data_IF_169523135332
#
_entry.id   IF_169523135332
#
_cell.length_a   1.000
_cell.length_b   1.000
_cell.length_c   1.000
_cell.angle_alpha   90.00
_cell.angle_beta   90.00
_cell.angle_gamma   90.00
#
_symmetry.space_group_name_H-M   'P 1'
#
loop_
_entity.id
_entity.type
_entity.pdbx_description
1 polymer ?
#
# COMPACT_ATOMS: atom_id res chain seq x y z
N UNK A 1 -36.30 -11.78 -7.13
CA UNK A 1 -35.64 -11.13 -6.19
C UNK A 1 -34.10 -11.14 -6.16
N UNK A 2 -33.89 -9.78 -6.94
CA UNK A 2 -32.89 -9.60 -7.59
C UNK A 2 -31.66 -9.44 -6.12
N UNK A 3 -30.91 -9.94 -5.08
CA UNK A 3 -29.90 -9.16 -4.16
C UNK A 3 -29.41 -8.01 -4.98
N UNK A 4 -29.30 -7.04 -4.43
CA UNK A 4 -28.62 -5.65 -4.56
C UNK A 4 -26.54 -6.01 -4.03
N UNK A 5 -26.20 -6.65 -4.81
CA UNK A 5 -24.39 -6.35 -4.58
C UNK A 5 -24.17 -4.75 -4.67
N UNK A 6 -23.93 -3.97 -3.21
CA UNK A 6 -23.97 -3.01 -2.79
C UNK A 6 -22.79 -3.04 -3.95
N UNK A 7 -22.80 -2.03 -4.82
CA UNK A 7 -21.44 -1.13 -5.56
C UNK A 7 -20.58 -0.85 -4.67
N UNK A 8 -19.81 -1.75 -4.23
CA UNK A 8 -18.55 -0.87 -3.86
C UNK A 8 -18.21 0.04 -4.24
N UNK A 9 -18.11 1.39 -3.95
CA UNK A 9 -17.88 2.75 -4.80
C UNK A 9 -16.11 2.52 -4.64
N UNK A 10 -16.01 3.21 -6.42
CA UNK A 10 -14.81 3.04 -6.82
C UNK A 10 -14.31 4.73 -6.09
N UNK A 11 -12.93 4.41 -6.81
CA UNK A 11 -11.99 5.55 -5.58
C UNK A 11 -11.71 6.48 -6.66
N UNK A 12 -12.72 6.70 -7.37
CA UNK A 12 -12.49 8.04 -8.70
C UNK A 12 -10.88 8.02 -9.50
N UNK A 13 -10.90 8.88 -9.73
CA UNK A 13 -9.56 9.10 -10.72
C UNK A 13 -8.64 10.14 -9.58
N UNK A 14 -7.92 9.31 -9.13
CA UNK A 14 -6.54 10.01 -8.16
C UNK A 14 -5.29 9.65 -8.23
N UNK A 15 -4.49 10.21 -7.71
CA UNK A 15 -2.79 10.13 -7.35
C UNK A 15 -2.72 9.15 -6.74
N UNK A 16 -2.24 8.23 -6.76
CA UNK A 16 -1.43 7.06 -5.61
C UNK A 16 -0.06 6.89 -5.47
N UNK A 17 0.50 7.39 -4.42
CA UNK A 17 1.83 7.14 -3.76
C UNK A 17 2.21 6.57 -3.02
N UNK A 18 2.59 5.10 -3.06
CA UNK A 18 2.47 3.70 -2.26
C UNK A 18 4.00 3.78 -2.34
N UNK A 19 4.46 3.57 -1.19
CA UNK A 19 5.89 3.26 -0.78
C UNK A 19 5.79 1.85 -0.10
N UNK A 20 6.92 1.24 0.02
CA UNK A 20 6.57 -0.36 0.60
C UNK A 20 6.48 -1.20 -0.80
N UNK A 21 5.79 -0.48 -1.75
CA UNK A 21 5.03 -1.37 -2.79
C UNK A 21 5.52 -2.94 -3.14
N UNK A 22 6.65 -3.27 -2.79
CA UNK A 22 7.25 -4.41 -3.67
C UNK A 22 6.64 -5.89 -3.32
N UNK A 23 6.40 -5.79 -1.81
CA UNK A 23 6.37 -7.17 -0.70
C UNK A 23 5.21 -6.73 0.24
N UNK A 24 4.75 -7.82 0.52
CA UNK A 24 3.68 -7.65 2.07
C UNK A 24 2.39 -7.05 1.88
N UNK A 25 2.10 -6.44 2.57
CA UNK A 25 0.87 -5.67 2.43
C UNK A 25 1.27 -4.42 1.65
N UNK A 26 2.24 -3.87 1.38
CA UNK A 26 2.40 -2.76 0.25
C UNK A 26 1.59 -3.22 -1.19
N UNK A 27 2.40 -4.63 -1.60
CA UNK A 27 2.27 -5.25 -2.69
C UNK A 27 0.43 -5.52 -2.53
N UNK A 28 0.03 -5.80 -2.03
CA UNK A 28 -1.33 -6.95 -1.70
C UNK A 28 -2.41 -5.73 -1.65
N UNK A 29 -2.01 -4.67 -1.09
CA UNK A 29 -2.78 -3.10 -1.16
C UNK A 29 -2.44 -2.72 -2.37
N UNK A 30 -1.43 -2.58 -3.48
CA UNK A 30 -1.26 -1.98 -4.76
C UNK A 30 -2.31 -2.83 -5.49
N UNK A 31 -2.19 -4.53 -5.43
CA UNK A 31 -3.15 -5.22 -5.96
C UNK A 31 -4.87 -5.29 -5.94
N UNK A 32 -5.25 -5.03 -4.47
CA UNK A 32 -6.59 -4.50 -4.62
C UNK A 32 -6.87 -3.48 -4.65
N UNK A 33 -6.50 -2.00 -4.76
CA UNK A 33 -6.68 -0.54 -4.32
C UNK A 33 -6.26 -0.40 -6.16
N UNK A 34 -5.54 -0.99 -7.33
CA UNK A 34 -5.63 -0.73 -8.28
C UNK A 34 -6.94 -0.59 -9.20
N UNK A 35 -7.63 -1.79 -8.85
CA UNK A 35 -9.57 -1.87 -9.03
C UNK A 35 -10.38 -1.26 -8.77
N UNK A 36 -9.82 -0.01 -8.19
CA UNK A 36 -10.95 1.15 -7.29
C UNK A 36 -10.36 1.72 -8.22
N UNK A 37 -9.38 2.01 -8.82
CA UNK A 37 -8.98 4.07 -10.00
C UNK A 37 -9.54 3.51 -11.03
N UNK A 38 -10.22 4.89 -11.09
CA UNK A 38 -10.71 4.63 -12.34
C UNK A 38 -9.99 5.47 -13.44
N UNK A 39 -10.30 5.01 -14.99
CA UNK A 39 -9.37 6.12 -15.81
C UNK A 39 -8.73 6.95 -15.68
N UNK A 40 -7.16 7.28 -16.33
CA UNK A 40 -6.41 8.51 -15.62
C UNK A 40 -6.11 8.83 -14.90
N UNK A 41 -6.10 7.53 -13.75
CA UNK A 41 -5.61 7.93 -12.34
C UNK A 41 -4.06 7.40 -12.90
N UNK A 42 -3.24 7.69 -11.60
CA UNK A 42 -1.74 7.51 -11.71
C UNK A 42 -1.35 6.53 -9.79
N UNK A 43 -0.93 5.28 -10.46
CA UNK A 43 -0.40 4.85 -9.47
C UNK A 43 1.07 4.55 -9.22
N UNK A 44 1.92 6.15 -8.55
CA UNK A 44 3.01 5.41 -7.84
C UNK A 44 3.54 4.19 -7.07
N UNK A 45 4.27 3.56 -7.20
CA UNK A 45 4.90 2.07 -6.45
C UNK A 45 6.11 2.12 -6.84
N UNK A 46 6.58 2.24 -5.52
CA UNK A 46 8.12 2.62 -5.06
C UNK A 46 8.45 1.86 -3.68
N UNK A 47 9.67 1.29 -3.66
CA UNK A 47 10.33 0.10 -3.33
C UNK A 47 11.72 0.01 -3.40
N UNK A 48 13.01 -0.65 -3.30
CA UNK A 48 14.21 -1.03 -3.36
C UNK A 48 14.54 -1.85 -4.15
N UNK A 49 13.20 -2.60 -4.46
CA UNK A 49 13.78 -3.93 -5.81
C UNK A 49 13.11 -3.97 -6.67
N UNK A 50 13.69 -3.14 -7.73
CA UNK A 50 13.33 -2.43 -9.13
C UNK A 50 12.71 -4.12 -10.20
N UNK A 51 13.26 -5.23 -9.92
CA UNK A 51 12.49 -6.18 -10.22
C UNK A 51 10.85 -6.60 -9.46
N UNK A 52 11.18 -6.65 -8.21
CA UNK A 52 9.51 -6.69 -7.44
C UNK A 52 8.73 -6.16 -8.07
N UNK A 53 9.24 -4.53 -8.24
CA UNK A 53 8.09 -3.05 -8.91
C UNK A 53 7.81 -4.25 -10.40
N UNK A 54 8.87 -3.94 -10.87
CA UNK A 54 8.77 -4.49 -12.58
C UNK A 54 7.37 -5.78 -12.69
N UNK A 55 7.82 -6.69 -11.72
CA UNK A 55 6.80 -8.17 -11.33
C UNK A 55 5.67 -7.28 -11.15
N UNK A 56 5.24 -6.39 -10.24
CA UNK A 56 3.95 -5.97 -9.96
C UNK A 56 3.21 -5.26 -11.06
N UNK A 57 4.23 -4.01 -11.52
CA UNK A 57 3.79 -3.46 -12.89
C UNK A 57 3.10 -3.90 -13.61
N UNK A 58 3.27 -5.51 -14.40
CA UNK A 58 3.26 -5.84 -15.26
C UNK A 58 1.74 -6.97 -14.77
N UNK A 59 2.08 -7.02 -13.91
CA UNK A 59 0.49 -7.83 -13.00
C UNK A 59 -0.65 -6.88 -13.26
N UNK A 60 -0.34 -5.90 -12.84
CA UNK A 60 -1.78 -5.00 -12.32
C UNK A 60 -2.22 -4.19 -13.91
N UNK A 61 -0.86 -3.69 -15.17
CA UNK A 61 -0.92 -2.99 -16.33
C UNK A 61 -1.22 -4.17 -16.86
N UNK A 62 -1.48 -5.67 -17.21
CA UNK A 62 -2.81 -6.32 -17.47
C UNK A 62 -4.22 -6.41 -17.55
N UNK A 63 -4.42 -5.79 -16.07
CA UNK A 63 -5.87 -6.30 -16.00
C UNK A 63 -6.23 -4.47 -16.30
N UNK A 64 -5.74 -3.50 -16.32
CA UNK A 64 -6.03 -1.74 -16.12
C UNK A 64 -4.95 -0.88 -17.31
N UNK A 65 -5.31 -1.31 -18.45
CA UNK A 65 -4.57 -0.43 -19.20
C UNK A 65 -5.00 1.08 -19.37
N UNK A 66 -6.16 1.62 -18.88
CA UNK A 66 -6.66 2.89 -18.11
C UNK A 66 -5.61 4.05 -17.25
N UNK A 67 -5.05 2.77 -16.26
CA UNK A 67 -4.40 2.84 -14.80
C UNK A 67 -2.98 3.30 -15.52
N UNK A 68 -2.28 4.65 -15.34
CA UNK A 68 -0.60 4.96 -15.46
C UNK A 68 0.15 4.39 -13.83
N UNK A 69 0.72 3.56 -14.83
CA UNK A 69 1.72 2.48 -13.26
C UNK A 69 2.79 3.67 -13.41
N UNK A 70 3.60 4.09 -12.05
CA UNK A 70 5.13 4.66 -12.44
C UNK A 70 6.03 3.78 -11.28
N UNK A 71 6.92 3.44 -10.97
CA UNK A 71 7.71 2.51 -10.61
C UNK A 71 8.59 3.79 -10.26
N UNK A 72 9.22 3.97 -9.04
CA UNK A 72 10.39 4.19 -8.50
C UNK A 72 11.36 3.34 -7.30
N UNK A 73 12.20 2.68 -7.89
CA UNK A 73 12.84 2.21 -7.54
C UNK A 73 13.95 2.92 -6.22
N UNK A 74 13.69 3.49 -5.34
CA UNK A 74 13.92 4.34 -4.05
C UNK A 74 14.33 3.33 -2.49
N UNK A 75 15.40 3.69 -2.04
CA UNK A 75 15.38 3.41 -0.56
C UNK A 75 14.90 4.97 -0.10
N UNK A 76 13.76 4.91 0.32
CA UNK A 76 13.50 6.48 1.36
C UNK A 76 14.23 6.54 2.70
N UNK A 77 14.82 5.68 3.23
CA UNK A 77 15.86 5.90 4.20
C UNK A 77 17.22 6.88 3.94
N UNK A 78 17.25 7.13 2.83
CA UNK A 78 18.33 8.06 2.17
C UNK A 78 18.11 8.86 1.64
N UNK A 79 18.61 10.83 1.67
CA UNK A 79 18.25 11.76 0.41
C UNK A 79 18.19 11.49 -0.49
N UNK A 80 19.30 10.81 -1.28
CA UNK A 80 19.20 10.40 -2.52
C UNK A 80 17.58 9.49 -3.20
N UNK A 81 17.25 8.60 -1.95
CA UNK A 81 16.49 8.00 -3.00
C UNK A 81 14.69 8.81 -2.40
N UNK A 82 14.70 9.67 -1.49
CA UNK A 82 13.96 10.35 -1.40
C UNK A 82 13.75 11.33 -2.61
N UNK A 83 14.98 12.25 -3.13
CA UNK A 83 15.17 12.91 -4.19
C UNK A 83 14.62 12.45 -5.55
N UNK A 84 14.96 11.19 -5.51
CA UNK A 84 14.13 10.02 -7.02
C UNK A 84 13.05 10.37 -6.90
N UNK A 85 12.42 9.76 -5.72
CA UNK A 85 10.89 9.33 -5.45
C UNK A 85 9.96 11.04 -5.81
N UNK A 86 10.56 12.18 -5.13
CA UNK A 86 10.20 13.65 -5.51
C UNK A 86 10.51 13.91 -6.94
N UNK A 87 11.20 13.64 -7.62
CA UNK A 87 11.69 13.77 -9.40
C UNK A 87 10.68 13.22 -9.92
N UNK A 88 10.21 11.60 -9.81
CA UNK A 88 9.76 11.15 -10.16
C UNK A 88 8.03 12.01 -10.17
N UNK A 89 7.60 12.56 -8.87
CA UNK A 89 6.37 12.83 -8.67
C UNK A 89 6.58 14.52 -9.32
N UNK A 90 6.99 15.21 -9.73
CA UNK A 90 7.46 16.69 -10.54
C UNK A 90 7.02 16.21 -11.77
N UNK A 91 7.84 15.01 -12.23
CA UNK A 91 7.79 14.82 -13.66
C UNK A 91 5.89 14.32 -14.26
N UNK A 92 5.34 13.78 -12.86
CA UNK A 92 4.65 13.55 -13.13
C UNK A 92 3.22 14.70 -14.29
N UNK A 93 2.43 14.54 -15.40
CA UNK A 93 1.49 14.93 -15.65
C UNK A 93 0.47 15.44 -14.69
N UNK A 94 -0.32 16.82 -14.13
CA UNK A 94 -1.23 16.59 -13.42
C UNK A 94 -2.11 16.33 -14.25
N UNK A 95 -2.80 14.95 -14.02
CA UNK A 95 -4.53 14.29 -13.98
C UNK A 95 -5.34 15.46 -14.13
N UNK A 96 -5.95 15.69 -15.40
CA UNK A 96 -7.23 16.46 -15.48
C UNK A 96 -8.10 15.62 -14.55
N UNK A 97 -9.40 16.73 -14.12
CA UNK A 97 -10.28 15.87 -12.78
C UNK A 97 -10.03 14.93 -12.24
N UNK A 98 -8.50 15.54 -11.66
CA UNK A 98 -7.99 14.61 -10.16
C UNK A 98 -9.17 15.08 -8.92
N UNK A 99 -9.60 13.78 -8.70
CA UNK A 99 -11.14 13.69 -7.24
C UNK A 99 -9.80 13.87 -5.92
N UNK A 100 -8.80 13.13 -5.88
CA UNK A 100 -8.08 12.81 -4.50
C UNK A 100 -6.64 12.16 -4.88
N UNK A 101 -5.73 12.77 -3.96
CA UNK A 101 -4.35 12.15 -3.84
C UNK A 101 -4.61 11.75 -2.54
N UNK A 102 -3.38 10.83 -2.76
CA UNK A 102 -3.15 9.25 -1.84
C UNK A 102 -1.82 9.22 -1.73
N UNK A 103 -1.23 9.26 -0.28
CA UNK A 103 0.10 9.24 0.32
C UNK A 103 0.31 8.09 1.19
N UNK A 104 0.60 6.92 0.69
CA UNK A 104 0.68 5.67 1.58
C UNK A 104 1.99 5.41 1.79
N UNK A 105 2.58 6.15 3.03
CA UNK A 105 3.83 5.94 4.06
C UNK A 105 3.41 4.48 4.47
N UNK A 106 3.58 3.31 3.52
CA UNK A 106 3.87 1.79 4.28
C UNK A 106 5.25 1.85 5.12
N UNK A 107 5.27 2.07 6.06
CA UNK A 107 6.58 1.77 7.35
C UNK A 107 6.24 1.29 8.02
N UNK A 108 6.70 0.23 8.46
CA UNK A 108 6.36 -0.45 9.33
C UNK A 108 6.15 -2.42 9.65
N UNK A 109 6.29 -3.17 10.19
CA UNK A 109 6.43 -4.53 10.20
C UNK A 109 4.95 -5.26 10.09
N UNK A 110 5.06 -5.95 9.35
CA UNK A 110 3.60 -6.63 9.15
C UNK A 110 4.17 -7.90 8.94
N UNK A 111 3.20 -9.26 9.23
CA UNK A 111 3.93 -10.65 8.98
C UNK A 111 4.54 -10.49 7.35
N UNK A 112 6.35 -10.03 7.47
CA UNK A 112 6.93 -10.04 6.10
C UNK A 112 7.76 -10.71 6.54
N UNK A 113 9.08 -10.80 5.72
CA UNK A 113 10.87 -11.20 6.31
C UNK A 113 11.23 -10.12 6.81
N UNK A 114 10.92 -9.02 7.45
CA UNK A 114 11.01 -7.90 8.21
C UNK A 114 10.95 -8.45 9.56
N UNK A 115 9.75 -8.63 9.88
CA UNK A 115 9.01 -8.99 10.54
C UNK A 115 9.63 -10.42 11.70
N UNK A 116 9.63 -11.41 10.34
CA UNK A 116 11.02 -12.58 10.75
C UNK A 116 12.52 -12.25 10.89
N UNK A 117 12.98 -11.39 10.48
CA UNK A 117 14.18 -10.58 10.89
C UNK A 117 13.97 -10.48 12.36
N UNK A 118 13.04 -9.17 12.08
CA UNK A 118 13.11 -8.76 13.43
C UNK A 118 12.65 -10.16 14.86
N UNK A 119 12.33 -11.45 14.77
CA UNK A 119 12.00 -11.97 14.90
C UNK A 119 13.79 -13.15 15.70
N UNK A 120 14.69 -13.14 14.87
CA UNK A 120 15.93 -13.54 14.33
C UNK A 120 16.92 -12.84 15.05
N UNK A 121 16.65 -11.41 15.01
CA UNK A 121 17.72 -10.26 15.20
C UNK A 121 17.60 -9.60 16.11
N UNK A 122 16.62 -9.39 16.99
CA UNK A 122 16.52 -8.15 18.29
C UNK A 122 17.23 -8.72 19.38
N UNK A 123 17.94 -7.68 19.56
CA UNK A 123 19.18 -7.85 20.34
C UNK A 123 18.69 -7.34 21.74
N UNK A 124 17.20 -7.27 22.15
CA UNK A 124 16.63 -7.26 23.15
C UNK A 124 15.61 -8.39 23.31
N UNK A 125 15.80 -9.17 24.25
CA UNK A 125 15.10 -10.84 24.45
C UNK A 125 13.94 -10.82 24.76
N UNK A 126 13.42 -9.74 25.25
CA UNK A 126 11.83 -9.83 25.89
C UNK A 126 10.91 -9.41 24.27
N UNK A 127 11.54 -8.14 23.48
CA UNK A 127 11.56 -7.98 22.20
C UNK A 127 11.11 -9.30 21.54
N UNK A 128 12.33 -9.90 21.54
CA UNK A 128 12.58 -10.91 20.33
C UNK A 128 11.73 -11.62 20.93
N UNK A 129 11.72 -12.32 21.90
CA UNK A 129 10.21 -13.46 22.47
C UNK A 129 8.26 -12.88 22.55
N UNK A 130 8.64 -11.78 22.49
CA UNK A 130 7.08 -10.82 22.00
C UNK A 130 7.06 -11.40 20.72
N UNK A 131 7.99 -11.00 19.96
CA UNK A 131 7.57 -11.08 18.28
C UNK A 131 7.17 -12.70 17.70
N UNK A 132 7.96 -13.55 18.73
CA UNK A 132 8.03 -15.12 18.56
C UNK A 132 6.54 -15.41 18.66
N UNK A 133 6.02 -14.94 19.87
CA UNK A 133 5.04 -15.56 20.45
C UNK A 133 3.59 -14.91 19.57
N UNK A 134 3.86 -13.56 19.32
CA UNK A 134 2.68 -13.42 18.31
C UNK A 134 2.68 -14.00 16.76
N UNK A 135 3.58 -14.33 16.38
CA UNK A 135 3.42 -15.25 15.28
C UNK A 135 3.20 -16.61 15.86
N UNK A 136 3.08 -17.48 16.65
CA UNK A 136 3.21 -18.53 17.47
C UNK A 136 1.39 -18.33 17.66
N UNK A 137 1.17 -17.50 18.28
CA UNK A 137 -0.09 -17.26 18.68
C UNK A 137 -1.35 -16.99 17.32
N UNK A 138 -0.88 -16.43 16.29
CA UNK A 138 -1.41 -16.70 15.59
C UNK A 138 -1.88 -14.87 14.93
N UNK A 139 -1.90 -14.30 15.79
CA UNK A 139 -2.01 -12.91 16.41
C UNK A 139 -1.47 -12.18 14.98
N UNK A 140 -0.81 -12.28 14.05
CA UNK A 140 -0.62 -11.48 13.22
C UNK A 140 -1.85 -11.73 11.99
N UNK A 141 -1.94 -10.26 11.79
CA UNK A 141 -2.76 -9.71 11.10
C UNK A 141 -2.42 -10.24 9.43
N UNK A 142 -3.44 -11.07 9.24
CA UNK A 142 -3.03 -11.06 6.91
C UNK A 142 -3.16 -9.78 6.50
N UNK A 143 -2.34 -9.53 5.58
CA UNK A 143 -1.97 -8.37 4.84
C UNK A 143 -2.77 -8.20 3.72
N UNK A 144 -3.73 -9.08 3.17
CA UNK A 144 -5.21 -8.85 2.39
C UNK A 144 -6.48 -8.54 3.25
N UNK A 145 -6.67 -9.13 4.75
CA UNK A 145 -7.61 -8.44 5.43
C UNK A 145 -7.35 -6.85 6.29
N UNK A 146 -5.73 -7.03 6.18
CA UNK A 146 -5.67 -5.33 6.62
C UNK A 146 -5.79 -4.34 5.39
N UNK A 147 -5.19 -5.12 4.41
CA UNK A 147 -5.26 -3.87 3.34
C UNK A 147 -7.09 -3.28 2.13
N UNK A 148 -8.06 -4.52 3.07
CA UNK A 148 -9.04 -4.59 2.82
C UNK A 148 -9.82 -3.73 3.63
N UNK A 149 -9.25 -3.74 4.64
CA UNK A 149 -9.78 -2.67 6.07
C UNK A 149 -9.56 -1.52 5.56
N UNK A 150 -8.38 -1.17 5.06
CA UNK A 150 -8.23 0.60 4.96
C UNK A 150 -8.79 0.90 3.52
N UNK A 151 -9.33 -0.18 2.81
CA UNK A 151 -9.78 0.43 1.21
C UNK A 151 -11.08 0.36 1.90
N UNK A 152 -11.72 -0.19 2.77
CA UNK A 152 -13.02 0.17 3.15
C UNK A 152 -13.04 1.71 3.83
N UNK A 153 -12.17 1.85 4.97
CA UNK A 153 -12.18 3.22 5.35
C UNK A 153 -12.18 3.96 4.00
N UNK A 154 -11.51 4.51 3.09
CA UNK A 154 -11.11 5.42 2.26
C UNK A 154 -12.25 5.54 1.08
N UNK A 155 -13.25 4.13 1.06
CA UNK A 155 -14.36 4.45 0.07
C UNK A 155 -15.24 4.70 1.13
N UNK A 156 -15.49 4.84 2.10
CA UNK A 156 -16.40 5.62 3.09
C UNK A 156 -16.19 6.98 3.12
N UNK A 157 -15.37 7.17 3.35
CA UNK A 157 -14.44 8.39 2.88
C UNK A 157 -15.17 9.64 4.33
N UNK A 158 -15.38 8.98 5.54
CA UNK A 158 -15.81 9.28 6.49
C UNK A 158 -14.98 9.64 7.86
N UNK A 159 -13.63 9.38 7.67
CA UNK A 159 -12.52 9.44 8.64
C UNK A 159 -12.63 11.23 8.95
N UNK A 160 -12.01 11.39 10.23
CA UNK A 160 -11.80 12.60 10.83
C UNK A 160 -10.45 12.80 10.25
N UNK A 161 -9.79 14.20 10.33
CA UNK A 161 -8.12 14.06 9.92
C UNK A 161 -8.00 14.35 10.80
N UNK A 162 -6.14 13.69 11.30
CA UNK A 162 -5.88 12.98 12.43
C UNK A 162 -6.19 12.01 12.92
N UNK A 163 -7.19 11.54 12.68
CA UNK A 163 -7.83 10.62 13.77
C UNK A 163 -6.57 9.12 13.29
N UNK A 164 -6.95 8.43 14.72
CA UNK A 164 -6.16 6.89 14.90
C UNK A 164 -7.27 6.11 14.34
N UNK A 165 -6.90 4.99 14.04
CA UNK A 165 -7.67 4.21 13.40
C UNK A 165 -7.12 2.82 13.60
N UNK A 166 -7.80 1.77 14.82
CA UNK A 166 -6.34 0.50 14.77
C UNK A 166 -7.93 -0.41 13.85
N UNK A 167 -6.61 -1.31 13.96
CA UNK A 167 -7.82 -2.90 12.91
C UNK A 167 -8.43 -3.59 13.81
N UNK A 168 -8.71 -3.15 15.13
CA UNK A 168 -10.05 -3.68 15.54
C UNK A 168 -10.98 -2.67 15.78
N UNK A 169 -10.67 -1.41 15.17
CA UNK A 169 -11.90 -0.41 15.68
C UNK A 169 -13.04 -0.85 14.40
N UNK A 170 -14.56 -0.48 14.96
CA UNK A 170 -15.57 -0.85 14.11
C UNK A 170 -15.75 -0.21 12.80
#
# INVERSE_FOLDING_TARGET
>A
MEGCVGKVGGLGRALCVLTGASRGFGRTLAQLLAPLLSPGSVLVLSARSDEALRQLEAELGAERPGLRLVRVTADLSTEAGLQQLLGALRELPRPEGLQRVLLINNAGPLDTDMQQLARETSVDPDVRKRLQELKTKGELVDCRISAQKLLNLLQKDKFKSGAHVDFYDE
#
